data_IF_508097736059
#
_entry.id   IF_508097736059
#
_cell.length_a   1.000
_cell.length_b   1.000
_cell.length_c   1.000
_cell.angle_alpha   90.00
_cell.angle_beta   90.00
_cell.angle_gamma   90.00
#
_symmetry.space_group_name_H-M   'P 1'
#
loop_
_entity.id
_entity.type
_entity.pdbx_description
1 polymer ?
#
# COMPACT_ATOMS: atom_id res chain seq x y z
N UNK A 1 -11.70 -18.24 -2.16
CA UNK A 1 -12.77 -16.65 -1.51
C UNK A 1 -13.45 -17.40 -0.82
N UNK A 2 -13.57 -17.36 0.33
CA UNK A 2 -14.51 -17.67 1.04
C UNK A 2 -15.36 -15.65 2.08
N UNK A 3 -16.60 -16.01 1.22
CA UNK A 3 -17.20 -14.63 1.51
C UNK A 3 -18.35 -14.91 3.03
N UNK A 4 -17.92 -13.66 3.47
CA UNK A 4 -18.82 -13.39 5.23
C UNK A 4 -19.92 -12.22 5.20
N UNK A 5 -20.52 -12.28 5.39
CA UNK A 5 -21.78 -11.10 5.39
C UNK A 5 -21.33 -10.51 6.78
N UNK A 6 -21.20 -9.02 6.89
CA UNK A 6 -21.01 -8.37 8.21
C UNK A 6 -22.39 -7.59 8.39
N UNK A 7 -22.99 -7.64 9.80
CA UNK A 7 -24.08 -7.01 9.87
C UNK A 7 -23.57 -5.62 10.59
N UNK A 8 -24.56 -4.73 9.98
CA UNK A 8 -24.41 -3.05 10.04
C UNK A 8 -23.66 -3.24 11.48
N UNK A 9 -22.24 -2.50 11.90
CA UNK A 9 -21.23 -2.16 13.12
C UNK A 9 -21.04 -1.37 12.29
N UNK A 10 -21.09 -0.24 12.14
CA UNK A 10 -19.72 0.87 11.62
C UNK A 10 -19.81 1.91 12.78
N UNK A 11 -19.07 1.94 14.09
CA UNK A 11 -19.03 3.07 14.80
C UNK A 11 -17.15 3.11 13.88
N UNK A 12 -17.63 4.45 12.67
CA UNK A 12 -16.24 4.12 11.48
C UNK A 12 -15.81 5.58 11.69
N UNK A 13 -14.69 5.21 12.53
CA UNK A 13 -13.84 6.41 12.70
C UNK A 13 -13.08 6.85 11.33
N UNK A 14 -13.88 7.87 10.91
CA UNK A 14 -13.05 8.17 9.40
C UNK A 14 -11.90 9.14 9.86
N UNK A 15 -10.82 8.53 9.13
CA UNK A 15 -9.64 8.79 9.16
C UNK A 15 -9.75 9.93 7.88
N UNK A 16 -9.88 11.12 8.30
CA UNK A 16 -10.17 12.05 7.12
C UNK A 16 -9.03 12.42 6.27
N UNK A 17 -7.75 11.58 6.64
CA UNK A 17 -6.58 12.21 6.11
C UNK A 17 -5.57 10.72 6.09
N UNK A 18 -5.99 9.31 5.49
CA UNK A 18 -5.14 8.32 5.31
C UNK A 18 -4.03 8.58 4.57
N UNK A 19 -3.00 8.11 5.25
CA UNK A 19 -1.88 7.66 4.78
C UNK A 19 -1.52 6.61 4.22
N UNK A 20 -0.59 6.94 2.51
CA UNK A 20 -0.37 5.68 1.92
C UNK A 20 1.01 5.12 1.86
N UNK A 21 1.29 4.22 1.61
CA UNK A 21 2.60 3.72 1.12
C UNK A 21 2.86 3.18 -0.36
N UNK A 22 3.73 3.47 -1.11
CA UNK A 22 3.83 2.80 -2.72
C UNK A 22 5.46 2.76 -2.76
N UNK A 23 5.53 1.20 -3.04
CA UNK A 23 6.67 0.79 -3.07
C UNK A 23 6.79 0.43 -5.26
N UNK A 24 7.90 0.89 -5.25
CA UNK A 24 7.97 0.33 -6.91
C UNK A 24 9.35 -0.45 -6.86
N UNK A 25 9.29 -1.59 -7.62
CA UNK A 25 10.07 -2.27 -8.02
C UNK A 25 10.94 -2.40 -8.86
N UNK A 26 12.02 -2.22 -8.94
CA UNK A 26 13.10 -2.58 -10.56
C UNK A 26 14.40 -3.39 -10.36
N UNK A 27 14.58 -4.11 -11.19
CA UNK A 27 15.81 -4.73 -11.31
C UNK A 27 16.57 -4.37 -12.72
N UNK A 28 18.21 -4.26 -12.16
CA UNK A 28 18.78 -3.68 -13.51
C UNK A 28 18.93 -4.86 -14.30
N UNK A 29 19.24 -6.34 -13.83
CA UNK A 29 19.30 -7.45 -14.80
C UNK A 29 19.36 -8.69 -13.85
N UNK A 30 18.85 -9.82 -14.01
CA UNK A 30 18.63 -10.86 -13.25
C UNK A 30 19.57 -11.81 -12.00
N UNK A 31 20.67 -10.65 -12.17
CA UNK A 31 22.16 -11.25 -11.24
C UNK A 31 21.81 -10.32 -9.94
N UNK A 32 21.18 -9.19 -10.14
CA UNK A 32 20.87 -8.12 -9.13
C UNK A 32 19.40 -8.23 -8.41
N UNK A 33 19.30 -8.03 -7.04
CA UNK A 33 18.61 -8.06 -6.46
C UNK A 33 17.10 -6.92 -7.10
N UNK A 34 15.95 -6.71 -6.43
CA UNK A 34 15.10 -6.06 -6.75
C UNK A 34 15.96 -4.72 -5.68
N UNK A 35 15.63 -3.54 -6.39
CA UNK A 35 15.64 -1.68 -5.66
C UNK A 35 14.23 -2.29 -5.60
N UNK A 36 14.18 -1.20 -4.21
CA UNK A 36 13.06 -0.40 -3.89
C UNK A 36 12.91 0.93 -3.65
N UNK A 37 12.14 1.72 -4.38
CA UNK A 37 11.53 2.84 -4.39
C UNK A 37 10.13 3.37 -4.29
N UNK A 38 10.38 4.35 -2.90
CA UNK A 38 9.39 4.59 -1.66
C UNK A 38 8.56 5.35 -2.05
N UNK A 39 7.62 5.62 -1.47
CA UNK A 39 7.13 7.35 -1.74
C UNK A 39 5.93 6.73 -0.19
N UNK A 40 5.42 7.92 0.17
CA UNK A 40 4.46 8.28 1.44
C UNK A 40 3.67 9.07 0.77
N UNK A 41 2.20 8.96 0.60
CA UNK A 41 1.20 10.13 0.16
C UNK A 41 0.47 10.32 1.37
N UNK A 42 0.02 11.66 1.82
CA UNK A 42 0.03 12.25 2.80
C UNK A 42 -1.61 13.17 2.53
N UNK A 43 -2.20 12.72 1.52
CA UNK A 43 -3.35 13.44 1.46
C UNK A 43 -4.33 12.58 -0.31
N UNK A 44 -4.13 11.88 -0.07
CA UNK A 44 -5.17 10.97 -0.55
C UNK A 44 -6.55 11.37 -0.01
N UNK A 45 -7.58 11.36 -0.95
CA UNK A 45 -8.71 11.13 -0.98
C UNK A 45 -9.45 9.78 -0.86
N UNK A 46 -8.45 8.97 -1.58
CA UNK A 46 -9.37 7.77 -1.24
C UNK A 46 -8.07 6.72 -2.34
N UNK A 47 -8.25 5.23 -1.65
CA UNK A 47 -7.07 4.34 -2.40
C UNK A 47 -7.66 4.41 -3.99
N UNK A 48 -8.23 4.61 -4.24
CA UNK A 48 -9.25 5.19 -5.87
C UNK A 48 -8.20 5.77 -6.85
N UNK A 49 -7.41 7.18 -6.18
CA UNK A 49 -6.81 8.08 -6.21
C UNK A 49 -5.29 7.77 -6.14
N UNK A 50 -5.12 6.79 -5.31
CA UNK A 50 -3.83 6.27 -4.77
C UNK A 50 -3.15 4.75 -6.07
N UNK A 51 -4.36 3.99 -6.01
CA UNK A 51 -3.98 3.23 -7.42
C UNK A 51 -3.93 3.85 -8.39
N UNK A 52 -4.83 4.80 -8.67
CA UNK A 52 -4.36 5.53 -10.52
C UNK A 52 -3.35 6.54 -10.69
N UNK A 53 -2.74 6.84 -9.17
CA UNK A 53 -1.21 7.18 -9.31
C UNK A 53 -0.09 6.36 -9.32
N UNK A 54 -0.47 5.40 -8.57
CA UNK A 54 0.97 4.30 -9.16
C UNK A 54 0.73 3.69 -10.05
N UNK A 55 -0.33 3.06 -10.91
CA UNK A 55 -0.52 3.05 -11.68
C UNK A 55 0.28 3.70 -13.08
N UNK A 56 0.28 5.01 -12.92
CA UNK A 56 0.53 6.38 -13.47
C UNK A 56 2.13 6.31 -13.83
N UNK A 57 2.43 6.09 -12.46
CA UNK A 57 3.69 6.28 -11.97
C UNK A 57 4.86 4.79 -11.88
N UNK A 58 4.31 3.97 -12.06
CA UNK A 58 4.99 2.21 -11.71
C UNK A 58 5.33 2.44 -13.39
N UNK A 59 5.72 3.14 -14.62
CA UNK A 59 6.21 3.34 -15.69
C UNK A 59 6.28 1.91 -16.28
N UNK A 60 5.80 0.70 -16.15
CA UNK A 60 5.98 -0.30 -16.40
C UNK A 60 6.81 -1.57 -15.37
N UNK A 61 6.97 -0.73 -13.74
CA UNK A 61 7.08 -1.50 -13.12
C UNK A 61 6.15 -2.24 -12.20
N UNK A 62 6.87 -2.86 -11.54
CA UNK A 62 5.92 -3.46 -10.28
C UNK A 62 5.61 -3.27 -9.37
N UNK A 63 4.84 -3.06 -8.26
CA UNK A 63 4.72 -1.95 -7.47
C UNK A 63 3.56 -2.60 -6.15
N UNK A 64 3.71 -1.98 -4.60
CA UNK A 64 3.00 -2.63 -3.45
C UNK A 64 2.27 -1.17 -3.21
N UNK A 65 1.23 -1.66 -2.60
CA UNK A 65 0.21 -0.12 -2.12
C UNK A 65 0.03 -0.50 -0.73
N UNK A 66 0.14 -0.25 -0.09
CA UNK A 66 0.30 -0.28 1.73
C UNK A 66 -1.02 0.93 2.36
N UNK A 67 -1.35 0.84 2.97
CA UNK A 67 -2.06 1.87 3.84
C UNK A 67 -1.59 1.59 5.31
N UNK A 68 -1.27 2.72 5.87
CA UNK A 68 -0.12 3.15 7.05
C UNK A 68 -1.20 3.50 7.29
N UNK A 69 -1.27 2.53 9.20
CA UNK A 69 -2.01 2.37 9.80
C UNK A 69 -1.26 2.58 11.45
N UNK A 70 -1.54 4.34 12.30
CA UNK A 70 -1.33 4.29 13.45
C UNK A 70 -2.14 3.41 14.43
N UNK A 71 -0.99 2.88 15.49
CA UNK A 71 -1.52 1.82 16.26
C UNK A 71 -1.44 1.95 17.67
N UNK A 72 -2.26 2.10 18.38
CA UNK A 72 -2.21 2.64 19.96
C UNK A 72 -1.98 4.05 20.07
N UNK A 73 -1.38 4.28 21.38
CA UNK A 73 -0.91 5.75 22.05
C UNK A 73 0.40 5.87 21.63
N UNK A 74 0.99 5.05 21.23
CA UNK A 74 2.50 4.81 20.72
C UNK A 74 2.68 5.28 19.26
N UNK A 75 3.28 6.11 18.55
CA UNK A 75 3.50 6.80 17.02
C UNK A 75 3.67 5.31 16.47
N UNK A 76 3.74 3.66 16.99
CA UNK A 76 3.75 2.51 16.16
C UNK A 76 2.96 2.06 14.36
N UNK A 77 3.89 2.80 13.60
CA UNK A 77 2.89 2.50 12.39
C UNK A 77 2.97 1.39 11.71
N UNK A 78 2.13 0.61 11.31
CA UNK A 78 2.14 -0.74 10.62
C UNK A 78 1.24 -0.47 9.47
N UNK A 79 2.13 -0.98 8.64
CA UNK A 79 1.89 -1.48 7.08
C UNK A 79 0.70 -2.49 6.80
N UNK A 80 -0.31 -2.19 6.23
CA UNK A 80 -1.16 -3.26 5.21
C UNK A 80 -1.02 -3.31 4.13
N UNK A 81 -0.60 -4.28 3.48
CA UNK A 81 -0.82 -4.49 2.17
C UNK A 81 -2.20 -4.71 1.38
N UNK A 82 -2.45 -3.50 0.43
CA UNK A 82 -3.56 -3.17 -0.64
C UNK A 82 -3.62 -4.10 -1.41
N UNK A 83 -2.56 -3.91 -2.34
CA UNK A 83 -2.31 -4.51 -3.21
C UNK A 83 -1.18 -4.79 -3.66
N UNK A 84 -0.77 -5.85 -4.68
CA UNK A 84 1.14 -5.86 -5.55
C UNK A 84 1.57 -7.05 -4.45
N UNK A 85 3.38 -7.36 -4.78
CA UNK A 85 3.49 -8.79 -3.85
C UNK A 85 5.41 -7.92 -4.11
N UNK A 86 5.94 -8.14 -3.06
CA UNK A 86 7.35 -7.94 -2.57
C UNK A 86 8.05 -8.91 -3.97
N UNK A 87 8.95 -8.52 -4.56
CA UNK A 87 9.33 -9.72 -5.49
C UNK A 87 10.75 -10.10 -4.39
N UNK A 88 11.08 -10.03 -3.84
CA UNK A 88 12.66 -9.96 -3.31
C UNK A 88 11.56 -10.99 -1.95
N UNK A 89 10.44 -11.21 -1.23
CA UNK A 89 9.51 -12.10 -0.74
C UNK A 89 9.14 -13.04 -1.43
N UNK A 90 10.14 -14.36 -1.75
CA UNK A 90 9.13 -15.53 -2.08
C UNK A 90 8.02 -16.06 -1.21
N UNK A 91 6.52 -15.97 -1.73
CA UNK A 91 5.40 -16.40 -1.52
C UNK A 91 5.85 -17.79 -0.36
#
# INVERSE_FOLDING_TARGET
MIERQTEHSEEMERINSPHYRVNFWSRQSEEFGWNLDAYLLDDALSINEVLTWAVLRADGRSYEVFAVITVGSTDETMLVRLVGTNPNRSV
#
